data_IF_632582734161
#
_entry.id   IF_632582734161
#
_cell.length_a   1.000
_cell.length_b   1.000
_cell.length_c   1.000
_cell.angle_alpha   90.00
_cell.angle_beta   90.00
_cell.angle_gamma   90.00
#
_symmetry.space_group_name_H-M   'P 1'
#
loop_
_entity.id
_entity.type
_entity.pdbx_description
1 polymer ?
#
# COMPACT_ATOMS: atom_id res chain seq x y z
N UNK A 1 -10.67 -9.60 -29.47
CA UNK A 1 -11.92 -8.37 -29.20
C UNK A 1 -13.40 -10.06 -28.78
N UNK A 2 -13.76 -9.53 -27.58
CA UNK A 2 -14.90 -10.22 -26.97
C UNK A 2 -16.36 -9.31 -27.32
N UNK A 3 -17.14 -10.07 -28.05
CA UNK A 3 -18.49 -9.69 -28.53
C UNK A 3 -19.36 -8.66 -27.38
N UNK A 4 -19.69 -7.79 -27.45
CA UNK A 4 -20.77 -7.15 -26.41
C UNK A 4 -22.23 -7.59 -26.60
N UNK A 5 -22.43 -8.13 -25.88
CA UNK A 5 -23.85 -8.60 -25.33
C UNK A 5 -24.83 -7.34 -25.32
N UNK A 6 -25.86 -7.44 -26.77
CA UNK A 6 -26.63 -6.74 -26.81
C UNK A 6 -27.81 -7.38 -26.19
N UNK A 7 -29.34 -6.90 -26.36
CA UNK A 7 -30.37 -6.98 -25.98
C UNK A 7 -30.84 -7.51 -24.67
N UNK A 8 -30.53 -7.50 -23.51
CA UNK A 8 -30.54 -8.11 -22.37
C UNK A 8 -31.45 -6.75 -21.49
N UNK A 9 -32.49 -7.01 -20.58
CA UNK A 9 -33.33 -6.32 -19.95
C UNK A 9 -32.46 -5.59 -19.21
N UNK A 10 -32.12 -4.15 -19.04
CA UNK A 10 -31.53 -3.67 -18.01
C UNK A 10 -31.92 -4.18 -16.72
N UNK A 11 -31.30 -4.55 -15.58
CA UNK A 11 -31.28 -5.11 -14.13
C UNK A 11 -30.74 -3.99 -13.88
N UNK A 12 -31.03 -2.79 -12.93
CA UNK A 12 -30.72 -1.71 -11.84
C UNK A 12 -29.68 -1.96 -11.23
N UNK A 13 -28.93 -3.40 -10.71
CA UNK A 13 -27.67 -3.47 -10.42
C UNK A 13 -26.90 -4.40 -11.23
N UNK A 14 -25.62 -4.12 -11.75
CA UNK A 14 -24.87 -4.57 -12.59
C UNK A 14 -24.17 -5.27 -11.54
N UNK A 15 -23.92 -6.43 -12.12
CA UNK A 15 -23.37 -8.15 -11.47
C UNK A 15 -21.75 -7.82 -11.52
N UNK A 16 -21.60 -6.65 -10.30
CA UNK A 16 -20.07 -6.47 -10.20
C UNK A 16 -19.34 -6.67 -9.32
N UNK A 17 -18.05 -7.23 -9.56
CA UNK A 17 -17.31 -7.22 -7.76
C UNK A 17 -17.56 -6.68 -6.82
N UNK A 18 -17.63 -6.80 -5.32
CA UNK A 18 -17.52 -6.13 -4.44
C UNK A 18 -16.94 -4.80 -4.32
N UNK A 19 -17.70 -4.11 -4.25
CA UNK A 19 -16.95 -2.09 -4.18
C UNK A 19 -15.31 -2.44 -3.34
N UNK A 20 -14.39 -2.04 -4.17
CA UNK A 20 -12.91 -2.05 -3.83
C UNK A 20 -12.85 -0.68 -2.90
N UNK A 21 -12.20 -0.44 -1.66
CA UNK A 21 -11.46 0.25 -0.96
C UNK A 21 -10.12 -0.07 -1.01
N UNK A 22 -8.76 0.78 -1.14
CA UNK A 22 -7.43 0.68 -0.69
C UNK A 22 -7.40 0.43 0.60
N UNK A 23 -6.76 -0.93 0.49
CA UNK A 23 -6.22 -1.22 1.73
C UNK A 23 -5.17 -0.52 2.50
N UNK A 24 -3.97 0.07 1.70
CA UNK A 24 -2.83 0.60 1.93
C UNK A 24 -3.34 2.38 1.52
N UNK A 25 -4.38 2.51 1.86
CA UNK A 25 -4.89 4.05 1.54
C UNK A 25 -4.01 4.90 2.79
N UNK A 26 -4.04 4.40 3.95
CA UNK A 26 -3.16 5.06 5.20
C UNK A 26 -1.43 5.48 4.89
N UNK A 27 -0.86 4.77 3.86
CA UNK A 27 0.27 4.87 3.41
C UNK A 27 0.27 6.47 2.60
N UNK A 28 -0.81 6.45 1.77
CA UNK A 28 -1.15 7.28 0.75
C UNK A 28 -0.74 8.43 1.17
N UNK A 29 -1.49 8.89 2.77
CA UNK A 29 -2.08 9.86 3.68
C UNK A 29 -0.83 10.31 4.48
N UNK A 30 0.40 9.73 4.32
CA UNK A 30 1.76 10.15 5.09
C UNK A 30 1.74 11.81 5.44
N UNK A 31 2.14 12.38 6.64
CA UNK A 31 2.98 13.60 6.50
C UNK A 31 4.15 13.82 5.79
N UNK A 32 5.05 13.10 5.14
CA UNK A 32 5.95 13.31 4.39
C UNK A 32 6.23 13.54 3.04
N UNK A 33 4.45 13.55 2.44
CA UNK A 33 4.65 13.57 1.20
C UNK A 33 4.72 15.32 0.50
N UNK A 34 4.94 16.21 1.82
CA UNK A 34 5.08 17.52 1.49
C UNK A 34 6.86 17.97 1.61
N UNK A 35 7.30 16.25 2.09
CA UNK A 35 8.70 17.41 2.32
C UNK A 35 10.41 16.55 1.80
N UNK A 36 9.57 16.23 0.32
CA UNK A 36 10.53 16.55 -0.85
C UNK A 36 10.82 17.55 -1.64
N UNK A 37 11.65 17.45 -2.87
CA UNK A 37 11.67 18.72 -3.75
C UNK A 37 11.96 17.66 -5.17
N UNK A 38 11.27 18.52 -5.99
CA UNK A 38 11.62 18.03 -7.12
C UNK A 38 12.81 18.25 -7.86
N UNK A 39 13.71 17.70 -8.54
CA UNK A 39 14.98 18.22 -9.21
C UNK A 39 14.64 17.81 -10.96
N UNK A 40 13.57 16.64 -10.97
CA UNK A 40 13.48 16.69 -12.84
C UNK A 40 11.76 16.11 -12.89
N UNK A 41 12.20 15.70 -13.91
CA UNK A 41 10.46 15.10 -14.34
C UNK A 41 9.90 13.72 -13.70
N UNK A 42 10.78 13.11 -13.38
CA UNK A 42 10.63 12.18 -12.51
C UNK A 42 11.93 11.73 -11.17
N UNK A 43 12.38 12.75 -11.00
CA UNK A 43 13.33 12.80 -9.77
C UNK A 43 13.22 13.49 -8.43
N UNK A 44 12.88 13.06 -7.44
CA UNK A 44 12.53 14.07 -6.14
C UNK A 44 13.57 13.90 -5.10
N UNK A 45 14.26 14.44 -4.24
CA UNK A 45 15.45 14.62 -3.32
C UNK A 45 14.67 15.12 -1.94
N UNK A 46 15.18 14.22 -1.32
CA UNK A 46 15.21 14.45 0.04
C UNK A 46 16.01 15.04 0.96
N UNK A 47 16.31 16.25 2.05
CA UNK A 47 17.15 16.82 2.83
C UNK A 47 17.02 15.41 3.69
N UNK A 48 18.56 15.45 3.93
CA UNK A 48 19.05 14.59 5.96
C UNK A 48 20.22 14.96 6.13
N UNK A 49 20.02 15.42 7.32
CA UNK A 49 20.92 15.69 8.04
C UNK A 49 21.78 14.96 8.75
N UNK A 50 22.92 14.84 9.05
CA UNK A 50 23.60 14.17 9.95
C UNK A 50 24.89 14.72 11.05
N UNK A 51 24.41 14.39 11.96
CA UNK A 51 25.26 15.48 13.48
C UNK A 51 26.42 14.51 14.36
N UNK A 52 27.57 14.54 14.54
CA UNK A 52 28.46 14.22 15.53
C UNK A 52 27.67 14.13 17.03
N UNK A 53 28.19 13.44 17.82
CA UNK A 53 27.69 12.93 19.07
C UNK A 53 28.34 14.18 19.67
N UNK A 54 27.83 14.16 20.92
CA UNK A 54 28.78 15.30 22.05
C UNK A 54 30.27 15.11 22.64
N UNK A 55 31.34 15.43 23.12
CA UNK A 55 32.46 14.95 23.47
C UNK A 55 32.83 15.85 25.10
N UNK A 56 33.46 15.13 25.76
CA UNK A 56 33.87 15.79 27.60
C UNK A 56 34.15 17.43 26.99
N UNK A 57 33.62 17.84 28.00
CA UNK A 57 33.95 19.33 27.58
C UNK A 57 35.60 19.38 28.34
N UNK A 58 36.47 20.11 28.18
CA UNK A 58 37.72 20.67 28.56
C UNK A 58 37.19 22.37 29.14
N UNK A 59 37.46 22.56 30.34
CA UNK A 59 37.60 23.72 31.20
C UNK A 59 38.54 24.91 31.11
N UNK A 60 39.52 23.90 30.68
CA UNK A 60 41.15 25.11 30.24
C UNK A 60 41.22 25.20 29.25
N UNK A 61 40.82 24.75 27.94
CA UNK A 61 41.17 25.28 26.73
C UNK A 61 40.01 25.31 26.08
N UNK A 62 40.08 26.45 25.27
CA UNK A 62 39.06 27.03 24.44
C UNK A 62 39.16 26.15 22.95
N UNK A 63 39.13 24.86 22.42
CA UNK A 63 38.85 23.94 21.64
C UNK A 63 38.60 25.21 20.19
N UNK A 64 39.02 24.30 19.09
CA UNK A 64 38.19 25.11 18.03
C UNK A 64 37.05 24.89 17.68
N UNK A 65 36.36 25.53 17.35
CA UNK A 65 34.57 25.34 17.00
C UNK A 65 34.85 24.72 15.58
N UNK A 66 34.52 23.83 15.29
CA UNK A 66 34.92 23.29 13.80
C UNK A 66 32.99 22.54 13.27
N UNK A 67 32.67 22.40 12.43
CA UNK A 67 31.16 22.05 11.80
C UNK A 67 30.72 20.76 12.43
N UNK A 68 29.88 20.42 12.95
CA UNK A 68 29.90 19.33 13.42
C UNK A 68 28.96 18.64 12.89
N UNK A 69 27.86 18.97 11.49
CA UNK A 69 27.16 18.55 10.87
C UNK A 69 27.11 18.14 9.11
N UNK A 70 26.58 17.57 8.83
CA UNK A 70 26.67 17.42 7.41
C UNK A 70 25.22 17.34 6.39
N UNK A 71 25.20 17.90 5.32
CA UNK A 71 23.82 17.80 4.84
C UNK A 71 24.13 16.69 3.66
N UNK A 72 22.84 15.75 3.16
CA UNK A 72 22.65 15.21 1.71
C UNK A 72 21.65 15.01 1.24
N UNK A 73 21.61 14.42 0.20
CA UNK A 73 19.90 14.76 -0.52
C UNK A 73 20.12 13.11 -1.37
N UNK A 74 18.69 12.52 -0.55
CA UNK A 74 18.34 11.16 -0.91
C UNK A 74 17.75 11.19 -2.17
N UNK A 75 18.45 10.99 -3.06
CA UNK A 75 17.75 10.91 -4.56
C UNK A 75 16.65 9.74 -4.78
N UNK A 76 15.52 10.34 -5.39
CA UNK A 76 14.35 8.75 -5.44
C UNK A 76 13.99 8.93 -7.10
N UNK A 77 14.42 7.94 -7.66
CA UNK A 77 13.14 8.07 -9.47
C UNK A 77 12.27 7.42 -9.33
N UNK A 78 11.18 8.07 -9.89
CA UNK A 78 10.03 7.42 -10.09
C UNK A 78 9.94 6.29 -11.70
N UNK A 79 9.38 5.52 -11.07
CA UNK A 79 9.33 4.32 -12.01
C UNK A 79 8.12 3.64 -13.01
N UNK A 80 6.93 4.08 -11.54
CA UNK A 80 5.43 3.68 -11.89
C UNK A 80 4.61 4.67 -12.75
N UNK A 81 5.28 4.71 -14.13
CA UNK A 81 3.89 5.37 -14.98
C UNK A 81 3.02 4.45 -15.54
N UNK A 82 1.77 4.61 -15.50
CA UNK A 82 0.48 4.24 -15.47
C UNK A 82 -0.51 4.81 -16.47
N UNK A 83 -0.98 3.98 -17.94
CA UNK A 83 -2.30 4.33 -18.54
C UNK A 83 -3.21 3.45 -18.85
N UNK A 84 -4.30 3.85 -18.76
CA UNK A 84 -5.49 3.33 -19.18
C UNK A 84 -6.20 4.35 -20.16
N UNK A 85 -7.26 3.48 -20.90
CA UNK A 85 -7.77 4.40 -22.13
C UNK A 85 -8.83 3.23 -22.96
N UNK A 86 -10.16 3.76 -23.13
CA UNK A 86 -11.17 2.98 -23.86
C UNK A 86 -12.10 3.82 -24.69
N UNK A 87 -12.73 3.22 -25.37
CA UNK A 87 -13.47 3.60 -26.85
C UNK A 87 -14.76 2.94 -26.22
N UNK A 88 -15.79 4.08 -26.52
CA UNK A 88 -17.27 3.27 -26.57
C UNK A 88 -18.09 4.11 -27.91
N UNK A 89 -18.89 3.38 -28.42
CA UNK A 89 -19.61 4.05 -29.14
C UNK A 89 -21.06 4.21 -28.86
N UNK A 90 -21.48 5.45 -29.04
CA UNK A 90 -22.87 5.75 -28.71
C UNK A 90 -23.88 4.77 -28.78
N UNK A 91 -23.91 4.51 -29.80
CA UNK A 91 -24.77 3.25 -29.80
C UNK A 91 -24.70 1.99 -29.23
N UNK A 92 -23.15 1.82 -28.62
CA UNK A 92 -23.54 0.74 -27.74
C UNK A 92 -23.99 0.91 -26.24
N UNK A 93 -24.00 2.24 -25.65
CA UNK A 93 -24.71 2.75 -24.99
C UNK A 93 -25.86 2.50 -25.23
N UNK A 94 -27.03 2.79 -25.76
CA UNK A 94 -28.19 2.74 -26.10
C UNK A 94 -28.48 1.01 -26.41
N UNK A 95 -28.03 0.35 -27.43
CA UNK A 95 -27.98 -1.12 -27.59
C UNK A 95 -27.84 -2.34 -26.61
N UNK A 96 -27.32 -1.29 -25.31
CA UNK A 96 -26.58 -1.68 -23.98
C UNK A 96 -27.70 -1.79 -22.78
N UNK A 97 -28.79 -1.06 -23.07
CA UNK A 97 -29.83 -0.04 -22.06
C UNK A 97 -28.68 0.74 -20.93
N UNK A 98 -27.84 1.15 -20.98
CA UNK A 98 -26.79 2.10 -20.59
C UNK A 98 -25.40 1.34 -19.94
N UNK A 99 -26.14 0.09 -20.16
CA UNK A 99 -24.84 -1.21 -18.99
C UNK A 99 -23.50 -0.41 -19.68
N UNK A 100 -23.06 -0.21 -20.75
CA UNK A 100 -21.89 0.09 -21.37
C UNK A 100 -21.30 1.24 -20.91
N UNK A 101 -22.57 2.21 -20.44
CA UNK A 101 -21.98 3.71 -20.31
C UNK A 101 -20.85 3.78 -19.64
N UNK A 102 -19.68 5.27 -20.06
CA UNK A 102 -18.76 5.66 -19.47
C UNK A 102 -18.25 5.55 -17.48
N UNK A 103 -19.42 5.64 -17.32
CA UNK A 103 -19.44 5.90 -15.54
C UNK A 103 -19.42 4.11 -14.94
N UNK A 104 -20.29 3.20 -16.03
CA UNK A 104 -20.04 1.82 -15.46
C UNK A 104 -18.72 1.61 -15.63
N UNK A 105 -18.33 1.93 -16.89
CA UNK A 105 -16.85 1.08 -17.76
C UNK A 105 -15.33 1.56 -16.31
N UNK A 106 -15.46 2.78 -16.19
CA UNK A 106 -14.45 3.41 -15.46
C UNK A 106 -14.38 3.15 -13.98
N UNK A 107 -16.15 2.91 -13.20
CA UNK A 107 -16.37 2.17 -12.28
C UNK A 107 -15.79 0.84 -12.22
N UNK A 108 -16.21 0.01 -12.67
CA UNK A 108 -15.84 -1.48 -12.56
C UNK A 108 -14.13 -1.84 -12.70
N UNK A 109 -13.75 -0.80 -13.92
CA UNK A 109 -12.31 -0.73 -14.37
C UNK A 109 -11.23 0.06 -12.80
N UNK A 110 -11.80 0.88 -12.00
CA UNK A 110 -11.42 1.25 -11.03
C UNK A 110 -11.51 0.53 -9.75
N UNK A 111 -12.58 -0.56 -9.65
CA UNK A 111 -12.33 -1.28 -8.67
C UNK A 111 -12.32 -2.71 -8.72
N UNK A 112 -12.11 -2.99 -9.95
CA UNK A 112 -11.42 -4.41 -10.23
C UNK A 112 -10.23 -4.55 -10.60
N UNK A 113 -9.68 -3.37 -11.03
CA UNK A 113 -8.18 -3.32 -11.74
C UNK A 113 -7.51 -2.57 -11.28
N UNK A 114 -7.41 -0.90 -11.37
CA UNK A 114 -6.76 0.02 -10.79
C UNK A 114 -6.45 -0.09 -9.38
N UNK A 115 -7.40 0.25 -8.29
CA UNK A 115 -7.08 0.01 -7.03
C UNK A 115 -6.86 -1.27 -6.72
N UNK A 116 -6.75 -2.54 -6.77
CA UNK A 116 -5.91 -3.74 -6.68
C UNK A 116 -4.54 -3.43 -7.03
N UNK A 117 -4.19 -3.12 -8.03
CA UNK A 117 -3.03 -2.81 -8.48
C UNK A 117 -2.02 -2.03 -8.24
N UNK A 118 -2.47 -0.78 -7.71
CA UNK A 118 -1.89 0.09 -6.72
C UNK A 118 -1.58 -0.30 -5.35
N UNK A 119 -2.57 -1.35 -4.62
CA UNK A 119 -2.30 -1.76 -3.67
C UNK A 119 -1.02 -3.37 -3.65
N UNK A 120 -1.18 -4.03 -4.65
CA UNK A 120 -0.25 -4.96 -4.69
C UNK A 120 1.11 -3.91 -5.11
N UNK A 121 1.11 -2.90 -6.50
CA UNK A 121 2.37 -2.34 -6.19
C UNK A 121 3.12 -1.41 -5.07
N UNK A 122 2.09 -1.25 -4.28
CA UNK A 122 2.56 -0.62 -2.51
C UNK A 122 3.71 -1.38 -1.97
N UNK A 123 2.56 -2.55 -1.90
CA UNK A 123 3.21 -3.66 -0.98
C UNK A 123 4.85 -4.22 -1.18
N UNK A 124 4.35 -4.82 -3.13
CA UNK A 124 5.83 -4.96 -3.97
C UNK A 124 6.87 -4.44 -3.81
N UNK A 125 6.59 -2.80 -4.21
CA UNK A 125 7.57 -1.67 -3.73
C UNK A 125 8.24 -1.31 -2.60
N UNK A 126 7.70 -1.40 -1.41
CA UNK A 126 8.01 -1.32 -0.22
C UNK A 126 8.23 -2.58 0.50
N UNK A 127 8.37 -3.96 0.26
CA UNK A 127 9.44 -5.28 0.03
C UNK A 127 10.43 -5.38 -0.62
N UNK A 128 10.66 -5.08 -2.00
CA UNK A 128 11.81 -4.52 -2.48
C UNK A 128 12.88 -3.57 -1.90
N UNK A 129 12.38 -2.58 -1.68
CA UNK A 129 13.21 -0.85 -1.30
C UNK A 129 13.59 -1.70 -0.08
N UNK A 130 12.80 -2.08 0.85
CA UNK A 130 13.30 -2.58 2.19
C UNK A 130 14.75 -3.54 2.02
N UNK A 131 14.12 -4.47 1.58
CA UNK A 131 15.69 -5.54 1.12
C UNK A 131 16.57 -5.18 0.75
N UNK A 132 16.26 -4.05 -0.41
CA UNK A 132 17.25 -3.26 -0.61
C UNK A 132 18.65 -2.35 0.10
N UNK A 133 17.63 -2.16 1.27
CA UNK A 133 18.75 -1.36 2.51
C UNK A 133 19.32 -2.60 3.42
N UNK A 134 19.16 -4.18 3.01
CA UNK A 134 19.88 -4.66 3.50
C UNK A 134 18.99 -5.05 5.06
N UNK A 135 17.68 -5.12 4.80
CA UNK A 135 16.79 -5.78 5.86
C UNK A 135 16.28 -7.09 5.45
N UNK A 136 16.38 -7.95 6.45
CA UNK A 136 15.38 -9.28 6.01
C UNK A 136 14.45 -8.95 7.36
N UNK A 137 13.08 -10.04 6.28
CA UNK A 137 12.69 -10.60 6.53
C UNK A 137 12.44 -12.17 7.70
N UNK A 138 11.19 -11.98 8.54
CA UNK A 138 11.09 -13.02 9.52
C UNK A 138 10.34 -14.46 8.36
N UNK A 139 11.00 -15.33 8.24
CA UNK A 139 10.12 -16.78 7.42
C UNK A 139 9.69 -17.50 8.68
N UNK A 140 9.52 -16.74 10.01
CA UNK A 140 8.77 -17.93 10.94
C UNK A 140 7.62 -18.70 10.68
N UNK A 141 7.26 -19.51 10.68
CA UNK A 141 5.57 -20.65 10.52
C UNK A 141 5.11 -20.09 10.79
N UNK A 142 4.22 -19.15 10.98
CA UNK A 142 3.00 -18.82 11.73
C UNK A 142 1.76 -19.37 12.35
N UNK A 143 1.69 -20.48 13.61
CA UNK A 143 0.86 -20.80 14.29
C UNK A 143 -0.23 -20.06 15.24
N UNK A 144 -1.33 -20.69 16.16
CA UNK A 144 -1.87 -19.79 17.30
C UNK A 144 -0.81 -19.99 18.76
N UNK A 145 -0.13 -20.87 18.51
CA UNK A 145 0.89 -20.43 19.84
C UNK A 145 2.11 -19.51 19.63
N UNK A 146 2.32 -19.23 18.36
CA UNK A 146 3.59 -18.39 18.39
C UNK A 146 3.05 -17.06 17.22
N UNK A 147 2.06 -16.95 17.04
CA UNK A 147 1.66 -15.50 15.79
C UNK A 147 1.67 -14.57 16.73
N UNK A 148 1.71 -14.44 18.15
CA UNK A 148 1.72 -13.33 19.40
C UNK A 148 3.19 -12.93 19.45
N UNK A 149 4.02 -13.91 19.63
CA UNK A 149 5.39 -13.78 20.03
C UNK A 149 6.39 -13.36 18.48
N UNK A 150 5.71 -13.44 17.75
CA UNK A 150 6.37 -12.73 16.22
C UNK A 150 5.73 -11.80 16.34
N UNK A 151 4.93 -11.41 16.62
CA UNK A 151 4.37 -9.76 16.61
C UNK A 151 4.97 -9.10 17.42
N UNK A 152 5.28 -9.56 18.83
CA UNK A 152 6.04 -9.01 19.63
C UNK A 152 7.86 -9.01 19.20
N UNK A 153 7.99 -9.89 18.75
CA UNK A 153 9.76 -9.75 18.23
C UNK A 153 9.53 -8.37 17.01
N UNK A 154 8.52 -8.53 16.41
CA UNK A 154 8.35 -7.23 15.22
C UNK A 154 8.09 -5.93 16.00
N UNK A 155 7.92 -5.44 17.01
CA UNK A 155 7.17 -4.43 17.88
C UNK A 155 8.70 -4.17 18.93
N UNK A 156 9.55 -5.12 19.01
CA UNK A 156 10.87 -5.06 19.84
C UNK A 156 11.71 -4.21 18.47
N UNK A 157 11.45 -5.04 17.71
CA UNK A 157 12.81 -4.70 16.75
C UNK A 157 12.28 -2.64 16.25
N UNK A 158 10.75 -2.24 16.11
CA UNK A 158 10.77 -1.33 15.87
C UNK A 158 11.00 -0.09 17.20
N UNK A 159 10.94 -0.64 18.78
CA UNK A 159 11.03 0.14 19.93
C UNK A 159 12.53 0.41 20.00
N UNK A 160 13.19 -0.49 19.58
CA UNK A 160 14.85 -0.30 19.68
C UNK A 160 15.60 0.18 18.84
N UNK A 161 14.72 0.53 17.39
CA UNK A 161 14.70 1.83 16.62
C UNK A 161 13.94 3.08 16.61
N UNK A 162 13.33 3.06 18.00
CA UNK A 162 12.41 4.55 18.47
C UNK A 162 12.00 4.80 17.19
N UNK A 163 11.29 4.26 16.73
CA UNK A 163 9.85 4.39 16.09
C UNK A 163 8.26 4.62 16.67
N UNK A 164 7.82 5.25 16.59
CA UNK A 164 6.97 6.13 17.44
C UNK A 164 6.06 4.83 17.89
N UNK A 165 5.54 4.38 19.10
CA UNK A 165 4.14 3.74 19.20
C UNK A 165 2.76 3.68 18.52
N UNK A 166 2.34 5.20 18.74
CA UNK A 166 1.15 5.60 18.32
C UNK A 166 1.37 5.55 16.97
N UNK A 167 -0.08 5.25 15.97
CA UNK A 167 0.64 5.18 14.69
C UNK A 167 0.91 4.06 13.91
N UNK A 168 1.16 2.98 14.39
CA UNK A 168 1.75 1.86 14.11
C UNK A 168 0.68 0.96 13.41
N UNK A 169 0.31 0.30 11.95
CA UNK A 169 -0.20 -0.55 11.28
C UNK A 169 0.18 -2.00 10.87
N UNK A 170 -0.82 -3.00 11.50
CA UNK A 170 -0.09 -4.09 10.88
C UNK A 170 -1.28 -4.82 9.66
N UNK A 171 -0.83 -5.19 8.80
CA UNK A 171 -1.39 -5.31 7.43
C UNK A 171 -1.42 -6.84 7.60
N UNK A 172 -2.41 -7.95 7.50
CA UNK A 172 -2.00 -9.43 7.55
C UNK A 172 -2.73 -10.07 6.51
N UNK A 173 -2.55 -11.21 6.40
CA UNK A 173 -3.37 -12.02 5.33
C UNK A 173 -4.91 -12.40 5.97
N UNK A 174 -5.85 -12.76 5.68
CA UNK A 174 -7.05 -13.26 6.83
C UNK A 174 -6.45 -14.48 7.28
N UNK A 175 -5.87 -15.66 7.02
CA UNK A 175 -5.61 -16.56 7.51
C UNK A 175 -4.58 -16.58 9.10
N UNK A 176 -3.53 -15.24 9.12
CA UNK A 176 -2.90 -15.02 9.96
C UNK A 176 -4.07 -14.04 10.94
N UNK A 177 -5.11 -13.44 10.63
CA UNK A 177 -6.35 -12.87 11.15
C UNK A 177 -6.59 -13.58 12.06
N UNK A 178 -7.23 -15.03 11.24
CA UNK A 178 -7.97 -15.86 12.00
C UNK A 178 -7.23 -16.48 12.75
N UNK A 179 -5.50 -16.58 13.16
CA UNK A 179 -4.32 -17.42 13.93
C UNK A 179 -4.60 -15.81 15.22
N UNK A 180 -4.81 -15.17 14.91
CA UNK A 180 -4.33 -13.96 15.92
C UNK A 180 -6.01 -14.09 16.56
N UNK A 181 -6.84 -14.26 15.92
CA UNK A 181 -8.10 -14.73 17.07
C UNK A 181 -7.86 -15.50 17.47
N UNK A 182 -7.93 -16.45 17.32
CA UNK A 182 -7.32 -18.00 17.92
C UNK A 182 -6.08 -18.55 18.96
N UNK A 183 -5.66 -16.87 18.77
CA UNK A 183 -3.88 -17.26 19.45
C UNK A 183 -4.28 -17.42 20.78
N UNK A 184 -3.78 -18.54 21.74
CA UNK A 184 -3.54 -19.81 22.61
C UNK A 184 -3.51 -18.12 24.11
N UNK A 185 -2.68 -17.52 23.64
CA UNK A 185 -1.67 -16.52 24.65
C UNK A 185 -2.82 -15.27 25.59
N UNK A 186 -4.00 -15.15 24.64
CA UNK A 186 -5.51 -14.29 24.59
C UNK A 186 -5.96 -14.82 25.58
N UNK A 187 -6.62 -14.24 26.24
CA UNK A 187 -8.02 -14.91 27.41
C UNK A 187 -8.76 -13.83 27.03
N UNK A 188 -10.21 -14.52 26.39
CA UNK A 188 -11.07 -13.83 26.12
C UNK A 188 -12.30 -13.81 27.42
N UNK A 189 -12.52 -13.01 28.08
CA UNK A 189 -14.01 -12.71 28.20
C UNK A 189 -14.82 -12.62 27.67
N UNK A 190 -15.94 -13.25 27.21
CA UNK A 190 -17.26 -13.64 26.21
C UNK A 190 -18.00 -13.00 27.32
N UNK A 191 -18.42 -11.55 27.69
CA UNK A 191 -19.70 -11.40 27.92
C UNK A 191 -21.50 -11.62 26.98
N UNK A 192 -21.65 -12.63 27.43
CA UNK A 192 -22.96 -13.38 27.12
C UNK A 192 -24.48 -12.17 27.70
N UNK A 193 -24.03 -11.20 27.01
CA UNK A 193 -25.26 -10.43 27.96
C UNK A 193 -26.35 -10.61 27.17
N UNK A 194 -27.99 -10.82 27.96
CA UNK A 194 -29.03 -11.69 28.09
C UNK A 194 -29.33 -11.80 26.38
N UNK A 195 -30.01 -12.82 26.06
CA UNK A 195 -30.94 -12.60 25.42
C UNK A 195 -31.29 -12.09 23.67
N UNK A 196 -30.33 -12.65 22.28
CA UNK A 196 -30.11 -11.65 21.30
C UNK A 196 -28.65 -11.08 21.20
N UNK A 197 -27.53 -11.30 22.53
CA UNK A 197 -26.44 -10.48 21.88
C UNK A 197 -25.81 -11.29 21.08
N UNK A 198 -25.12 -10.54 19.41
CA UNK A 198 -24.15 -10.95 19.36
C UNK A 198 -22.81 -11.08 19.72
N UNK A 199 -21.93 -12.22 19.25
CA UNK A 199 -20.41 -12.97 20.16
C UNK A 199 -20.00 -12.01 18.75
N UNK A 200 -18.99 -10.57 19.56
CA UNK A 200 -17.75 -10.31 19.25
C UNK A 200 -16.60 -10.43 18.86
N UNK A 201 -16.13 -11.43 18.04
CA UNK A 201 -14.86 -11.92 17.92
C UNK A 201 -13.56 -11.22 17.13
N UNK A 202 -14.42 -10.36 16.93
CA UNK A 202 -13.09 -9.22 15.89
C UNK A 202 -12.01 -9.15 16.85
N UNK A 203 -10.86 -8.63 16.15
CA UNK A 203 -9.88 -8.06 17.24
C UNK A 203 -9.30 -7.15 16.18
N UNK A 204 -9.66 -6.31 16.22
CA UNK A 204 -9.22 -5.04 15.59
C UNK A 204 -8.05 -4.09 16.06
N UNK A 205 -7.29 -4.08 17.08
CA UNK A 205 -6.39 -3.73 17.56
C UNK A 205 -5.30 -4.52 18.57
N UNK A 206 -4.30 -4.51 18.88
CA UNK A 206 -3.61 -4.97 19.89
C UNK A 206 -2.22 -3.93 20.15
N UNK A 207 -2.13 -4.08 21.51
CA UNK A 207 -1.20 -3.05 21.82
C UNK A 207 -0.82 -1.50 21.04
N UNK A 208 -2.51 -1.09 21.05
CA UNK A 208 -2.17 0.17 19.67
C UNK A 208 -2.73 0.25 18.17
N UNK A 209 -1.54 -0.81 18.00
CA UNK A 209 -1.65 -1.05 16.79
C UNK A 209 -2.97 -1.93 15.80
N UNK A 210 -3.31 -0.68 14.70
CA UNK A 210 -4.25 -1.39 14.03
C UNK A 210 -4.04 -2.57 13.20
N UNK A 211 -5.35 -3.27 13.51
CA UNK A 211 -4.88 -4.45 12.77
C UNK A 211 -6.01 -4.49 11.46
N UNK A 212 -5.18 -4.71 9.83
CA UNK A 212 -6.27 -4.61 8.85
C UNK A 212 -5.76 -5.95 8.15
N UNK A 213 -6.78 -6.59 8.07
CA UNK A 213 -6.63 -7.42 6.98
C UNK A 213 -6.92 -7.05 5.81
N UNK A 214 -5.62 -7.99 4.96
CA UNK A 214 -5.88 -7.68 3.06
C UNK A 214 -5.55 -8.91 2.16
N UNK A 215 -6.79 -9.30 1.46
CA UNK A 215 -6.38 -10.45 0.13
C UNK A 215 -5.11 -11.15 0.48
N UNK A 216 -5.00 -12.40 0.89
CA UNK A 216 -3.64 -12.94 0.49
C UNK A 216 -3.25 -12.88 -1.52
N UNK A 217 -3.64 -12.50 -1.90
CA UNK A 217 -3.48 -11.92 -3.22
C UNK A 217 -2.79 -10.82 -3.53
N UNK A 218 -3.37 -9.95 -2.61
CA UNK A 218 -2.65 -8.25 -2.81
C UNK A 218 -1.29 -8.24 -2.22
N UNK A 219 -0.78 -9.76 -1.25
CA UNK A 219 0.26 -9.67 -0.07
C UNK A 219 1.23 -10.46 -0.50
N UNK A 220 1.79 -10.20 -1.94
CA UNK A 220 2.96 -11.29 -2.26
C UNK A 220 4.35 -10.10 -2.59
N UNK A 221 5.87 -10.86 -2.80
CA UNK A 221 6.90 -10.05 -2.62
C UNK A 221 6.78 -9.30 -4.27
N UNK A 222 6.50 -10.05 -5.06
CA UNK A 222 6.59 -9.40 -6.02
C UNK A 222 5.64 -9.99 -7.25
N UNK A 223 5.50 -8.96 -8.23
CA UNK A 223 4.22 -8.94 -9.65
C UNK A 223 5.16 -8.67 -10.69
N UNK A 224 4.46 -9.24 -12.02
CA UNK A 224 4.28 -8.42 -13.18
C UNK A 224 3.23 -7.38 -13.60
N UNK A 225 3.62 -6.49 -13.54
CA UNK A 225 2.57 -5.39 -14.08
C UNK A 225 2.72 -5.33 -15.26
N UNK A 226 3.09 -6.14 -16.71
CA UNK A 226 3.17 -5.56 -17.62
C UNK A 226 1.88 -5.37 -18.56
N UNK A 227 0.96 -6.23 -17.90
CA UNK A 227 -0.39 -6.48 -18.30
C UNK A 227 -1.34 -6.41 -16.90
N UNK A 228 -2.18 -5.31 -16.94
CA UNK A 228 -2.88 -5.49 -15.65
C UNK A 228 -1.80 -5.87 -14.09
N UNK A 229 -2.00 -6.69 -13.65
CA UNK A 229 -1.24 -6.90 -12.12
C UNK A 229 -1.63 -8.59 -11.97
N UNK A 230 -0.33 -8.91 -11.63
CA UNK A 230 -0.80 -10.96 -11.42
C UNK A 230 0.78 -11.14 -10.38
N UNK A 231 0.58 -11.85 -9.70
CA UNK A 231 1.90 -13.06 -9.12
C UNK A 231 3.03 -13.30 -9.76
N UNK A 232 4.30 -12.67 -9.76
CA UNK A 232 4.81 -12.88 -10.09
C UNK A 232 5.77 -14.55 -10.07
N UNK A 233 6.83 -15.24 -10.76
CA UNK A 233 6.76 -16.33 -10.74
C UNK A 233 7.50 -17.07 -9.67
N UNK A 234 8.53 -16.32 -8.88
CA UNK A 234 9.30 -16.51 -7.57
C UNK A 234 8.34 -15.69 -6.08
N UNK A 235 6.98 -15.09 -6.89
CA UNK A 235 6.47 -14.37 -5.53
C UNK A 235 6.34 -14.73 -3.94
N UNK A 236 6.56 -15.02 -3.26
CA UNK A 236 6.35 -15.70 -1.88
C UNK A 236 4.91 -14.79 -1.00
N UNK A 237 4.32 -15.41 -0.26
CA UNK A 237 3.35 -15.10 0.55
C UNK A 237 3.92 -13.81 1.63
N UNK A 238 3.04 -12.95 1.71
CA UNK A 238 3.71 -11.67 2.89
C UNK A 238 2.83 -12.33 3.92
N UNK A 239 3.25 -12.44 4.96
CA UNK A 239 1.84 -12.93 6.21
C UNK A 239 1.26 -11.78 6.90
N UNK A 240 2.81 -11.06 7.19
CA UNK A 240 2.25 -9.99 7.84
C UNK A 240 3.35 -8.80 7.75
N UNK A 241 2.63 -7.55 7.47
CA UNK A 241 3.73 -6.30 7.29
C UNK A 241 3.04 -5.06 8.64
N UNK A 242 4.30 -5.54 9.97
CA UNK A 242 4.07 -3.62 10.59
C UNK A 242 4.77 -3.00 10.02
N UNK A 243 3.90 -1.43 9.51
CA UNK A 243 4.70 -0.27 9.27
C UNK A 243 4.57 0.67 9.67
N UNK A 244 4.57 1.50 10.04
CA UNK A 244 4.61 3.08 10.62
C UNK A 244 4.64 4.41 9.54
N UNK A 245 3.41 4.73 8.64
CA UNK A 245 3.21 5.24 8.13
C UNK A 245 4.56 6.88 7.82
N UNK A 246 4.87 6.63 8.73
CA UNK A 246 5.92 7.47 8.56
C UNK A 246 7.39 7.86 8.19
N UNK A 247 7.54 6.82 7.85
CA UNK A 247 8.28 5.70 6.59
C UNK A 247 8.39 5.99 5.50
N UNK A 248 7.15 6.19 4.92
CA UNK A 248 6.47 6.11 3.46
C UNK A 248 6.58 7.63 2.94
N UNK A 249 6.74 7.90 1.71
CA UNK A 249 6.39 8.55 1.25
C UNK A 249 6.12 8.68 -0.47
N UNK A 250 4.97 9.01 -0.77
CA UNK A 250 4.01 8.26 -2.01
C UNK A 250 3.58 9.72 -2.98
N UNK A 251 4.70 10.24 -3.42
CA UNK A 251 5.16 11.40 -4.21
C UNK A 251 4.31 10.84 -5.67
N UNK A 252 3.56 12.13 -6.02
CA UNK A 252 2.54 11.93 -7.67
C UNK A 252 3.43 12.83 -8.47
N UNK A 253 3.93 12.93 -9.41
CA UNK A 253 4.45 13.48 -10.53
C UNK A 253 3.25 14.19 -11.25
N UNK A 254 2.56 13.51 -11.92
CA UNK A 254 1.55 13.52 -12.84
C UNK A 254 -0.01 13.01 -12.66
N UNK A 255 -0.86 12.83 -12.90
CA UNK A 255 -2.33 13.23 -12.97
C UNK A 255 -3.28 13.47 -13.86
N UNK A 256 -3.48 12.37 -15.04
CA UNK A 256 -4.36 13.15 -16.33
C UNK A 256 -5.45 12.44 -16.33
N UNK A 257 -7.11 12.70 -16.34
CA UNK A 257 -7.72 11.82 -17.13
C UNK A 257 -8.78 13.21 -17.89
N UNK A 258 -9.36 12.50 -18.94
CA UNK A 258 -10.08 13.33 -19.68
C UNK A 258 -11.11 12.36 -20.21
N UNK A 259 -12.70 12.79 -20.89
CA UNK A 259 -13.20 12.49 -21.57
C UNK A 259 -13.52 13.16 -22.77
N UNK A 260 -13.02 12.33 -23.97
CA UNK A 260 -13.07 13.28 -25.02
C UNK A 260 -14.35 12.91 -25.68
N UNK A 261 -15.39 14.23 -26.09
CA UNK A 261 -17.02 13.65 -26.89
C UNK A 261 -16.33 13.02 -28.78
N UNK A 262 -17.46 12.77 -28.91
CA UNK A 262 -17.71 12.52 -30.54
C UNK A 262 -17.51 13.59 -31.05
N UNK A 263 -16.26 13.15 -31.98
CA UNK A 263 -15.80 14.07 -33.09
C UNK A 263 -15.08 12.96 -34.25
N UNK A 264 -14.68 14.12 -35.46
CA UNK A 264 -14.27 13.10 -36.50
C UNK A 264 -12.86 12.41 -36.27
N UNK A 265 -12.00 13.02 -35.22
CA UNK A 265 -10.99 12.95 -34.62
C UNK A 265 -11.23 11.33 -33.65
N UNK A 266 -12.02 11.53 -32.97
CA UNK A 266 -12.43 9.82 -32.26
C UNK A 266 -13.63 9.42 -33.07
N UNK A 267 -13.78 9.25 -34.24
CA UNK A 267 -14.28 8.66 -35.21
C UNK A 267 -16.07 8.24 -34.85
N UNK A 268 -15.92 9.43 -34.37
CA UNK A 268 -17.62 9.45 -33.47
C UNK A 268 -17.97 8.60 -31.88
N UNK A 269 -16.50 8.24 -31.70
CA UNK A 269 -16.92 7.21 -30.34
C UNK A 269 -16.50 8.66 -28.91
N UNK A 270 -16.88 8.00 -27.87
CA UNK A 270 -16.37 8.53 -26.83
C UNK A 270 -15.49 8.06 -26.64
N UNK A 271 -13.59 8.90 -26.42
CA UNK A 271 -12.79 8.50 -25.60
C UNK A 271 -12.38 8.68 -24.40
N UNK A 272 -11.90 7.67 -23.33
CA UNK A 272 -11.95 8.37 -22.01
C UNK A 272 -10.01 7.63 -22.06
N UNK A 273 -9.41 8.38 -21.64
CA UNK A 273 -7.76 8.37 -21.00
C UNK A 273 -7.65 8.56 -19.76
N UNK A 274 -7.25 7.75 -18.89
CA UNK A 274 -6.35 8.09 -17.69
C UNK A 274 -4.99 8.26 -17.96
N UNK A 275 -4.13 8.65 -16.68
CA UNK A 275 -2.48 8.33 -16.72
C UNK A 275 -2.01 8.84 -15.66
N UNK A 276 -1.63 8.23 -14.78
CA UNK A 276 -0.93 8.32 -13.35
C UNK A 276 0.96 8.35 -13.46
N UNK A 277 1.36 9.18 -12.88
CA UNK A 277 3.11 8.77 -12.54
C UNK A 277 3.35 9.19 -11.19
N UNK A 278 3.21 7.57 -10.61
CA UNK A 278 3.25 8.26 -8.86
C UNK A 278 4.14 7.11 -9.00
N UNK A 279 4.53 6.73 -7.23
CA UNK A 279 5.43 5.54 -6.82
C UNK A 279 5.34 5.57 -5.50
N UNK A 280 6.40 5.29 -5.02
CA UNK A 280 6.09 4.36 -3.35
C UNK A 280 7.80 4.28 -2.54
N UNK A 281 7.91 5.08 -2.00
CA UNK A 281 9.58 4.90 -1.65
C UNK A 281 9.45 5.26 0.26
N UNK A 282 10.70 4.26 0.45
CA UNK A 282 10.99 4.01 1.88
C UNK A 282 12.16 5.21 1.87
N UNK A 283 12.17 6.34 2.82
CA UNK A 283 13.18 6.63 3.75
C UNK A 283 13.58 6.09 4.11
N UNK A 284 15.24 6.21 3.69
CA UNK A 284 16.64 4.97 4.05
C UNK A 284 16.75 5.52 5.47
N UNK A 285 16.83 6.69 6.14
CA UNK A 285 17.01 6.53 7.69
C UNK A 285 15.73 5.62 8.37
N UNK A 286 14.75 5.37 8.12
CA UNK A 286 13.38 4.92 8.56
C UNK A 286 13.25 3.72 8.17
N UNK A 287 13.90 2.82 7.57
CA UNK A 287 13.82 1.53 6.91
C UNK A 287 12.75 0.66 7.94
N UNK A 288 13.79 0.72 9.19
CA UNK A 288 13.26 0.15 10.87
C UNK A 288 11.74 0.67 11.05
N UNK A 289 11.08 1.35 10.40
CA UNK A 289 9.89 1.43 10.63
C UNK A 289 8.98 0.85 9.73
N UNK A 290 9.47 -0.47 9.21
CA UNK A 290 8.71 -1.02 8.06
C UNK A 290 9.13 -2.63 8.80
N UNK A 291 8.38 -4.02 9.33
CA UNK A 291 8.89 -5.34 9.40
C UNK A 291 7.92 -6.04 8.43
N UNK A 292 8.90 -6.86 8.07
CA UNK A 292 7.93 -8.28 7.08
C UNK A 292 7.63 -9.25 7.69
N UNK A 293 6.83 -10.23 7.68
CA UNK A 293 6.89 -11.50 7.95
C UNK A 293 6.19 -12.53 6.74
N UNK A 294 7.25 -12.85 5.87
CA UNK A 294 7.08 -13.75 4.98
C UNK A 294 7.03 -14.95 4.77
N UNK A 295 6.46 -15.97 3.47
CA UNK A 295 6.56 -17.55 3.18
C UNK A 295 8.17 -17.85 3.52
N UNK A 296 8.23 -18.76 4.43
CA UNK A 296 9.54 -19.85 4.56
C UNK A 296 9.44 -20.07 3.09
N UNK A 297 10.85 -21.05 2.98
CA UNK A 297 11.09 -21.90 1.67
C UNK A 297 10.53 -23.30 2.13
#
# INVERSE_FOLDING_TARGET
MSALNYAKEYSQALAQAFPYSLYFGALYNTPNNGRYRWTGAKTIEIPTISTTGRVDADRDTIGNAARNYNNAWETKVLENQRKWSTLIHPADIDQTNHVASIANITQVYNEEQKFPEMDAYTVSKLYADWTGQSKTASTTVLTEENVLAEFDTLMEKMDEARVPVTGRILYVTPAINTLIKNAKQITRTINVESAGSTINRKVSRIDEVEIIAVPSTLMKTVYDFTTGWKAGGSAKQIHMLLVHPIAVITPVSYQFSQLDDPSATTEGKYYYYEESFEDVFILNKKADAIQFVIQGE
#
